data_IF_411786936058
#
_entry.id   IF_411786936058
#
_cell.length_a   1.000
_cell.length_b   1.000
_cell.length_c   1.000
_cell.angle_alpha   90.00
_cell.angle_beta   90.00
_cell.angle_gamma   90.00
#
_symmetry.space_group_name_H-M   'P 1'
#
loop_
_entity.id
_entity.type
_entity.pdbx_description
1 polymer ?
#
# COMPACT_ATOMS: atom_id res chain seq x y z
N UNK A 1 12.39 14.02 2.89
CA UNK A 1 12.71 15.14 3.05
C UNK A 1 14.04 15.89 4.06
N UNK A 2 14.37 16.33 3.37
CA UNK A 2 15.51 17.19 4.13
C UNK A 2 14.52 18.11 5.57
N UNK A 3 15.68 17.40 7.12
CA UNK A 3 15.44 17.52 7.95
C UNK A 3 15.29 19.16 8.42
N UNK A 4 14.76 19.75 9.22
CA UNK A 4 13.92 20.95 9.84
C UNK A 4 15.16 21.57 9.83
N UNK A 5 16.15 21.35 10.40
CA UNK A 5 17.28 21.81 10.81
C UNK A 5 18.55 22.40 9.33
N UNK A 6 18.40 21.73 8.82
CA UNK A 6 18.80 21.89 7.01
C UNK A 6 18.03 23.01 6.23
N UNK A 7 16.39 23.35 6.59
CA UNK A 7 16.09 24.08 6.33
C UNK A 7 15.97 25.69 6.75
N UNK A 8 16.02 25.37 8.20
CA UNK A 8 16.06 26.47 9.12
C UNK A 8 17.67 26.78 8.57
N UNK A 9 18.75 26.31 8.21
CA UNK A 9 19.90 26.82 7.79
C UNK A 9 19.80 27.20 6.73
N UNK A 10 19.42 26.60 5.90
CA UNK A 10 19.35 27.90 4.15
C UNK A 10 18.19 28.72 4.22
N UNK A 11 17.29 28.91 5.42
CA UNK A 11 16.51 30.44 5.38
C UNK A 11 17.31 31.28 6.17
N UNK A 12 18.16 30.83 7.14
CA UNK A 12 19.39 31.92 7.81
C UNK A 12 20.38 32.50 6.88
N UNK A 13 21.00 31.44 5.74
CA UNK A 13 21.83 31.88 4.65
C UNK A 13 21.28 32.33 3.84
N UNK A 14 19.77 32.36 3.16
CA UNK A 14 19.05 33.19 2.61
C UNK A 14 19.11 34.67 3.23
N UNK A 15 18.65 35.07 4.05
CA UNK A 15 18.75 36.10 4.84
C UNK A 15 19.94 36.93 5.54
N UNK A 16 21.29 36.43 4.89
CA UNK A 16 22.53 36.72 5.60
C UNK A 16 22.77 36.61 6.56
N UNK A 17 22.29 35.78 7.32
CA UNK A 17 22.38 35.90 8.81
C UNK A 17 22.60 34.74 9.59
N UNK A 18 23.44 34.91 10.42
CA UNK A 18 24.17 33.62 11.43
C UNK A 18 22.74 32.42 12.03
N UNK A 19 22.99 31.60 11.64
CA UNK A 19 22.19 30.23 11.78
C UNK A 19 21.67 30.47 13.79
N UNK A 20 20.35 30.78 13.63
CA UNK A 20 19.75 30.57 14.95
C UNK A 20 18.84 29.49 15.16
N UNK A 21 19.55 28.87 16.22
CA UNK A 21 19.26 27.25 17.02
C UNK A 21 17.53 27.31 17.11
N UNK A 22 16.77 28.78 17.67
CA UNK A 22 15.81 28.78 17.79
C UNK A 22 14.68 29.10 17.05
N UNK A 23 15.37 28.94 15.38
CA UNK A 23 14.76 29.77 14.21
C UNK A 23 13.73 27.85 14.14
N UNK A 24 14.85 26.53 14.24
CA UNK A 24 14.36 25.50 14.04
C UNK A 24 13.43 24.92 15.06
N UNK A 25 13.40 25.43 16.39
CA UNK A 25 12.40 25.09 17.48
C UNK A 25 11.07 25.85 17.08
N UNK A 26 11.06 26.87 16.42
CA UNK A 26 10.03 27.68 15.89
C UNK A 26 9.05 27.01 14.37
N UNK A 27 10.18 26.65 13.82
CA UNK A 27 9.41 25.84 12.75
C UNK A 27 9.08 24.62 12.84
N UNK A 28 9.82 23.27 13.62
CA UNK A 28 9.29 22.59 14.16
C UNK A 28 7.82 22.59 15.09
N UNK A 29 7.57 23.99 15.61
CA UNK A 29 6.28 23.75 16.23
C UNK A 29 5.49 24.50 15.15
N UNK A 30 5.52 25.44 14.42
CA UNK A 30 4.70 25.90 13.06
C UNK A 30 4.09 24.13 12.53
N UNK A 31 5.21 23.82 11.92
CA UNK A 31 4.90 22.22 11.60
C UNK A 31 4.31 21.08 11.63
N UNK A 32 4.44 21.04 13.17
CA UNK A 32 3.34 20.42 13.87
C UNK A 32 2.16 21.01 14.07
N UNK A 33 1.73 21.69 14.12
CA UNK A 33 0.83 22.55 14.10
C UNK A 33 -0.06 22.56 12.55
N UNK A 34 0.80 22.50 11.47
CA UNK A 34 0.31 22.23 10.36
C UNK A 34 -0.01 20.51 10.03
N UNK A 35 0.95 20.06 10.21
CA UNK A 35 0.68 18.77 10.58
C UNK A 35 -0.83 18.44 11.41
N UNK A 36 -0.89 18.57 12.26
CA UNK A 36 -2.23 18.83 13.17
C UNK A 36 -3.53 18.76 12.50
N UNK A 37 -2.96 20.08 12.01
CA UNK A 37 -4.26 20.70 11.31
C UNK A 37 -5.06 20.07 9.55
N UNK A 38 -3.68 19.57 9.19
CA UNK A 38 -4.08 18.83 8.27
C UNK A 38 -5.09 16.98 8.16
N UNK A 39 -4.09 16.65 9.89
CA UNK A 39 -4.58 15.52 9.77
C UNK A 39 -5.97 15.80 10.27
N UNK A 40 -6.68 16.70 11.35
CA UNK A 40 -7.40 17.02 11.60
C UNK A 40 -8.95 17.01 10.53
N UNK A 41 -8.44 17.85 9.23
CA UNK A 41 -9.51 17.88 8.04
C UNK A 41 -9.14 16.32 7.18
N UNK A 42 -8.21 15.85 7.42
CA UNK A 42 -8.12 14.18 7.17
C UNK A 42 -9.25 13.04 7.66
N UNK A 43 -9.17 13.72 9.00
CA UNK A 43 -9.75 12.96 9.34
C UNK A 43 -11.31 12.97 9.51
N UNK A 44 -12.11 14.08 9.37
CA UNK A 44 -12.96 15.01 9.22
C UNK A 44 -13.77 14.72 7.77
N UNK A 45 -12.71 14.44 6.44
CA UNK A 45 -13.06 13.98 5.07
C UNK A 45 -13.21 12.78 5.34
N UNK A 46 -12.54 11.96 5.97
CA UNK A 46 -12.58 10.47 6.00
C UNK A 46 -14.00 10.25 6.60
N UNK A 47 -14.16 11.06 7.83
CA UNK A 47 -15.65 10.51 8.59
C UNK A 47 -17.01 10.71 7.76
N UNK A 48 -16.84 12.01 6.88
CA UNK A 48 -18.16 12.73 5.62
C UNK A 48 -18.16 11.42 4.78
N UNK A 49 -16.90 10.68 4.03
CA UNK A 49 -16.87 9.74 2.95
C UNK A 49 -17.24 8.57 3.12
N UNK A 50 -17.67 8.24 4.97
CA UNK A 50 -17.48 6.67 5.12
C UNK A 50 -16.34 6.18 5.39
N UNK A 51 -15.28 6.58 5.52
CA UNK A 51 -13.66 5.87 5.25
C UNK A 51 -13.40 5.82 6.52
N UNK A 52 -14.03 5.57 7.68
CA UNK A 52 -13.75 5.87 8.97
C UNK A 52 -12.92 4.04 9.23
N UNK A 53 -13.00 3.14 8.75
CA UNK A 53 -13.70 1.58 9.04
C UNK A 53 -11.87 1.51 9.40
N UNK A 54 -11.60 0.98 10.78
CA UNK A 54 -9.82 0.26 10.67
C UNK A 54 -9.49 -0.52 9.10
N UNK A 55 -10.14 -0.89 9.00
CA UNK A 55 -9.93 -1.95 7.28
C UNK A 55 -10.41 -1.23 6.08
N UNK A 56 -10.73 0.44 6.39
CA UNK A 56 -11.40 0.58 4.98
C UNK A 56 -10.37 1.17 3.89
N UNK A 57 -9.26 1.92 4.50
CA UNK A 57 -7.87 2.03 3.30
C UNK A 57 -7.46 0.56 2.91
N UNK A 58 -7.32 -0.57 3.73
CA UNK A 58 -6.93 -1.64 3.35
C UNK A 58 -7.64 -2.11 2.29
N UNK A 59 -8.98 -2.12 2.27
CA UNK A 59 -10.14 -2.75 1.14
C UNK A 59 -10.02 -2.13 0.40
N UNK A 60 -9.71 -0.76 0.53
CA UNK A 60 -9.92 0.10 -1.13
C UNK A 60 -8.89 0.88 -1.19
N UNK A 61 -7.58 0.14 -1.09
CA UNK A 61 -6.44 0.75 -1.58
C UNK A 61 -5.75 0.69 -3.00
N UNK A 62 -6.40 -0.79 -3.93
CA UNK A 62 -6.60 -0.54 -4.68
C UNK A 62 -7.49 -0.62 -5.62
N UNK A 63 -8.44 -0.15 -6.16
CA UNK A 63 -9.82 -0.41 -6.86
C UNK A 63 -9.67 -1.24 -7.54
N UNK A 64 -8.69 -1.37 -8.88
CA UNK A 64 -9.02 -2.25 -10.00
C UNK A 64 -8.25 -3.83 -9.40
N UNK A 65 -7.68 -3.72 -8.21
CA UNK A 65 -7.63 -5.12 -7.46
C UNK A 65 -8.66 -5.38 -6.68
N UNK A 66 -9.69 -4.81 -5.86
CA UNK A 66 -10.29 -4.83 -4.97
C UNK A 66 -11.81 -4.76 -5.58
N UNK A 67 -12.12 -4.53 -6.37
CA UNK A 67 -13.70 -4.03 -7.16
C UNK A 67 -13.48 -5.24 -8.41
N UNK A 68 -13.76 -6.20 -8.63
CA UNK A 68 -13.95 -7.62 -9.36
C UNK A 68 -15.54 -7.66 -9.96
N UNK A 69 -15.55 -7.49 -11.09
CA UNK A 69 -16.85 -7.35 -11.49
C UNK A 69 -16.88 -8.83 -12.27
N UNK A 70 -18.31 -9.43 -12.33
CA UNK A 70 -18.67 -10.75 -12.38
C UNK A 70 -18.16 -10.95 -13.68
N UNK A 71 -17.81 -10.21 -15.10
CA UNK A 71 -17.55 -10.54 -16.25
C UNK A 71 -15.98 -10.82 -15.74
N UNK A 72 -15.19 -10.36 -15.10
CA UNK A 72 -13.76 -10.15 -14.55
C UNK A 72 -13.21 -12.02 -14.67
N UNK A 73 -12.21 -12.17 -15.59
CA UNK A 73 -11.62 -13.26 -15.51
C UNK A 73 -10.76 -13.35 -14.66
N UNK A 74 -11.24 -15.05 -13.84
CA UNK A 74 -10.38 -15.11 -13.07
C UNK A 74 -8.99 -15.41 -12.92
N UNK A 75 -8.09 -14.74 -11.71
CA UNK A 75 -6.73 -14.74 -12.03
C UNK A 75 -5.75 -15.40 -10.98
N UNK A 76 -4.87 -16.54 -11.69
CA UNK A 76 -4.70 -17.37 -10.47
C UNK A 76 -3.80 -16.58 -9.31
N UNK A 77 -3.18 -15.73 -9.34
CA UNK A 77 -2.69 -14.55 -8.80
C UNK A 77 -3.34 -13.25 -8.82
N UNK A 78 -4.73 -13.01 -7.57
CA UNK A 78 -5.81 -11.57 -7.68
C UNK A 78 -5.20 -10.73 -7.07
N UNK A 79 -3.94 -10.41 -6.86
CA UNK A 79 -3.69 -9.22 -5.97
C UNK A 79 -1.92 -9.94 -5.80
N UNK A 80 -1.06 -8.52 -5.99
CA UNK A 80 0.34 -8.74 -5.59
C UNK A 80 0.04 -7.47 -4.43
N UNK A 81 0.59 -7.97 -3.43
CA UNK A 81 0.30 -6.57 -2.22
C UNK A 81 2.14 -6.48 -1.90
N UNK A 82 2.66 -4.74 -1.29
CA UNK A 82 4.16 -4.54 -1.08
C UNK A 82 3.54 -3.82 -0.05
N UNK A 83 4.46 -4.43 1.00
CA UNK A 83 5.03 -3.24 1.94
C UNK A 83 6.38 -2.90 1.79
N UNK A 84 6.04 -1.45 2.18
CA UNK A 84 7.37 -0.80 2.75
C UNK A 84 8.24 -1.64 3.64
N UNK A 85 9.28 -1.94 3.20
CA UNK A 85 10.12 -2.96 4.61
C UNK A 85 10.26 -2.20 5.88
N UNK A 86 9.33 -1.46 6.61
CA UNK A 86 9.38 -0.50 7.22
C UNK A 86 11.16 0.12 7.15
N UNK A 87 11.98 0.82 6.15
CA UNK A 87 12.61 1.59 6.15
C UNK A 87 12.41 2.77 7.03
N UNK A 88 11.53 3.17 7.45
CA UNK A 88 11.18 4.35 7.77
C UNK A 88 11.83 4.25 9.39
N UNK A 89 11.44 2.79 10.07
CA UNK A 89 11.36 2.43 11.52
C UNK A 89 12.62 1.95 11.54
N UNK A 90 13.23 1.43 10.50
CA UNK A 90 14.76 1.04 10.53
C UNK A 90 15.58 2.45 10.50
N UNK A 91 15.12 3.39 10.57
CA UNK A 91 15.74 5.38 10.02
C UNK A 91 15.38 5.81 12.17
N UNK A 92 14.77 5.41 13.11
CA UNK A 92 13.99 5.94 13.95
C UNK A 92 14.83 5.33 15.02
N UNK A 93 15.33 3.99 14.33
CA UNK A 93 15.64 2.66 15.83
C UNK A 93 17.11 3.59 15.46
N UNK A 94 17.59 3.82 14.56
CA UNK A 94 19.35 4.31 14.58
C UNK A 94 19.28 5.62 14.88
N UNK A 95 18.06 6.42 14.72
CA UNK A 95 18.32 7.71 15.95
C UNK A 95 18.07 7.59 17.48
N UNK A 96 17.13 6.86 17.64
CA UNK A 96 17.30 6.33 18.94
C UNK A 96 18.46 5.56 19.53
N UNK A 97 19.49 4.77 18.88
CA UNK A 97 20.65 4.24 19.00
C UNK A 97 21.49 5.36 19.69
N UNK A 98 21.68 6.19 18.25
CA UNK A 98 22.59 7.29 18.42
C UNK A 98 22.36 8.45 19.50
N UNK A 99 21.16 8.65 20.09
CA UNK A 99 20.32 9.21 21.11
C UNK A 99 21.15 8.44 22.10
N UNK A 100 20.63 7.06 22.73
CA UNK A 100 21.11 6.35 23.16
C UNK A 100 23.04 6.64 23.63
N UNK A 101 23.65 6.62 22.89
CA UNK A 101 25.28 6.98 22.96
C UNK A 101 25.39 8.25 23.71
N UNK A 102 24.34 9.37 23.51
CA UNK A 102 24.73 10.68 24.01
C UNK A 102 23.98 10.84 25.15
N UNK A 103 22.88 10.16 25.89
CA UNK A 103 22.35 9.34 27.17
C UNK A 103 23.42 9.16 27.86
N UNK A 104 24.62 8.03 27.86
CA UNK A 104 25.41 7.89 28.54
C UNK A 104 26.76 8.34 28.51
N UNK A 105 26.86 9.96 27.55
CA UNK A 105 27.01 11.02 28.68
C UNK A 105 26.37 11.80 29.31
N UNK A 106 25.51 11.65 29.89
CA UNK A 106 25.25 11.92 31.56
C UNK A 106 24.29 12.62 31.99
N UNK A 107 23.01 12.78 30.66
CA UNK A 107 21.46 13.68 31.01
C UNK A 107 20.71 12.23 31.52
N UNK A 108 19.94 12.42 32.56
CA UNK A 108 18.95 11.84 33.24
C UNK A 108 17.75 11.79 32.76
N UNK A 109 17.06 10.52 31.11
CA UNK A 109 15.63 10.71 30.91
C UNK A 109 15.65 9.35 31.25
N UNK A 110 13.92 9.07 31.77
CA UNK A 110 13.16 7.64 31.62
C UNK A 110 13.57 7.16 30.49
N UNK A 111 14.21 5.59 31.26
CA UNK A 111 14.78 4.56 30.15
C UNK A 111 13.06 4.32 29.67
N UNK A 112 13.47 4.00 28.38
CA UNK A 112 12.88 3.60 27.40
C UNK A 112 12.52 2.02 27.56
N UNK A 113 11.16 1.59 27.02
CA UNK A 113 11.39 0.30 27.42
C UNK A 113 12.11 -1.04 26.00
N UNK A 114 13.01 -1.60 27.11
CA UNK A 114 13.90 -2.14 26.59
C UNK A 114 13.91 -3.80 25.69
N UNK A 115 12.85 -4.29 25.22
CA UNK A 115 12.65 -4.57 24.76
C UNK A 115 13.30 -4.62 23.02
N UNK A 116 13.60 -5.20 22.37
CA UNK A 116 14.02 -5.77 21.28
C UNK A 116 12.83 -5.57 20.46
N UNK A 117 12.75 -4.59 19.35
CA UNK A 117 10.92 -4.85 18.35
C UNK A 117 11.93 -5.82 17.39
N UNK A 118 11.10 -7.24 17.35
CA UNK A 118 10.91 -8.02 16.49
C UNK A 118 10.68 -7.06 14.87
N UNK A 119 11.45 -7.55 14.34
CA UNK A 119 11.23 -6.60 12.95
C UNK A 119 10.26 -7.44 12.29
N UNK A 120 9.82 -8.75 12.49
CA UNK A 120 8.84 -9.29 11.59
C UNK A 120 7.80 -9.31 12.42
N UNK A 121 7.23 -9.08 13.29
CA UNK A 121 6.11 -8.14 14.18
C UNK A 121 5.32 -7.63 13.21
N UNK A 122 5.70 -6.14 12.55
CA UNK A 122 4.70 -5.20 11.97
C UNK A 122 4.31 -5.72 10.62
N UNK A 123 5.28 -6.84 9.78
CA UNK A 123 4.89 -7.25 8.52
C UNK A 123 3.59 -8.13 9.09
N UNK A 124 3.86 -9.34 9.87
CA UNK A 124 3.08 -9.90 10.57
C UNK A 124 1.91 -9.49 11.27
N UNK A 125 1.70 -8.42 11.59
CA UNK A 125 0.00 -7.91 12.22
C UNK A 125 -0.60 -6.98 10.92
N UNK A 126 0.64 -5.97 9.99
CA UNK A 126 -0.17 -5.84 8.94
C UNK A 126 -0.85 -7.00 7.98
N UNK A 127 0.18 -7.91 7.71
CA UNK A 127 -0.93 -9.30 6.63
C UNK A 127 -2.12 -9.79 7.59
N UNK A 128 -1.84 -10.28 9.18
CA UNK A 128 -2.88 -10.42 10.29
C UNK A 128 -4.28 -9.56 9.75
N UNK A 129 -3.84 -8.43 10.02
CA UNK A 129 -5.28 -7.26 10.12
C UNK A 129 -5.52 -7.34 8.13
N UNK A 130 -4.43 -7.47 7.26
CA UNK A 130 -5.28 -7.57 5.56
C UNK A 130 -6.11 -8.68 5.68
N UNK A 131 -5.59 -10.03 6.03
CA UNK A 131 -6.57 -11.20 5.83
C UNK A 131 -7.17 -10.86 6.40
N UNK A 132 -7.57 -10.97 7.56
CA UNK A 132 -8.68 -10.29 8.54
C UNK A 132 -9.96 -9.77 7.68
N UNK A 133 -9.60 -8.82 7.46
CA UNK A 133 -10.37 -7.74 6.75
C UNK A 133 -11.02 -8.39 5.54
N UNK A 134 -10.24 -8.80 4.36
CA UNK A 134 -10.59 -9.67 3.60
C UNK A 134 -11.81 -10.97 4.07
N UNK A 135 -11.18 -11.41 4.68
CA UNK A 135 -12.01 -12.45 5.15
C UNK A 135 -13.80 -11.86 5.38
N UNK A 136 -13.60 -11.06 6.32
CA UNK A 136 -14.75 -10.57 6.59
C UNK A 136 -15.29 -9.80 5.62
N UNK A 137 -14.74 -9.59 4.86
CA UNK A 137 -15.50 -8.88 3.24
C UNK A 137 -16.20 -9.88 2.42
N UNK A 138 -14.84 -11.00 2.24
CA UNK A 138 -16.03 -12.00 1.42
C UNK A 138 -16.56 -12.82 1.75
N UNK A 139 -17.21 -12.80 3.01
CA UNK A 139 -17.87 -13.66 4.01
C UNK A 139 -19.25 -12.21 3.88
N UNK A 140 -19.05 -11.44 4.12
CA UNK A 140 -20.30 -10.85 4.19
C UNK A 140 -20.46 -10.53 2.30
N UNK A 141 -19.72 -10.68 1.18
CA UNK A 141 -20.17 -10.46 0.14
C UNK A 141 -20.86 -12.04 -0.18
N UNK A 142 -20.58 -12.99 1.00
CA UNK A 142 -21.36 -14.54 0.20
C UNK A 142 -20.04 -15.05 -0.86
N UNK A 143 -19.06 -14.59 -0.92
CA UNK A 143 -17.58 -15.35 -1.75
C UNK A 143 -17.09 -16.44 -1.25
N UNK A 144 -16.93 -16.38 -0.05
CA UNK A 144 -16.25 -17.58 0.60
C UNK A 144 -14.51 -17.25 0.51
N UNK A 145 -14.32 -18.62 0.12
CA UNK A 145 -12.66 -18.39 -0.16
C UNK A 145 -11.94 -18.06 -1.08
N UNK A 146 -11.54 -17.08 -1.38
CA UNK A 146 -10.43 -16.55 -2.53
C UNK A 146 -10.47 -17.69 -3.74
N UNK A 147 -10.32 -17.51 -4.40
CA UNK A 147 -10.17 -18.12 -5.59
C UNK A 147 -8.76 -18.66 -6.20
N UNK A 148 -8.55 -17.25 -6.17
CA UNK A 148 -7.09 -16.70 -7.20
C UNK A 148 -6.34 -16.55 -5.55
N UNK A 149 -4.71 -16.25 -5.79
CA UNK A 149 -3.75 -16.28 -4.67
C UNK A 149 -3.10 -14.57 -4.54
N UNK A 150 -2.98 -14.47 -3.11
CA UNK A 150 -2.68 -13.25 -2.64
C UNK A 150 -1.10 -13.26 -2.51
N UNK A 151 -0.72 -12.65 -3.67
CA UNK A 151 0.69 -12.56 -3.74
C UNK A 151 1.43 -11.44 -2.96
N UNK A 152 2.24 -11.53 -2.18
CA UNK A 152 3.28 -10.34 -1.00
C UNK A 152 4.44 -10.71 -2.11
N UNK A 153 4.99 -9.54 -2.15
CA UNK A 153 6.39 -9.17 -2.44
C UNK A 153 7.25 -8.35 -1.96
N UNK A 154 8.21 -9.15 -1.42
CA UNK A 154 9.04 -8.03 0.00
C UNK A 154 10.47 -8.67 -0.23
N UNK A 155 11.60 -7.99 -0.05
CA UNK A 155 13.19 -8.31 -0.48
C UNK A 155 13.15 -9.50 0.71
N UNK A 156 12.70 -9.96 1.81
CA UNK A 156 12.93 -10.71 2.86
C UNK A 156 12.18 -12.62 2.66
N UNK A 157 11.31 -12.31 1.62
CA UNK A 157 10.49 -13.59 1.49
C UNK A 157 10.49 -14.98 2.25
N UNK A 158 12.37 -15.88 1.62
CA UNK A 158 12.46 -16.81 2.14
C UNK A 158 12.32 -16.79 3.34
N UNK A 159 13.08 -15.86 4.26
CA UNK A 159 12.62 -16.27 5.67
C UNK A 159 11.45 -16.21 6.44
N UNK A 160 10.74 -14.78 5.86
CA UNK A 160 9.29 -14.50 6.21
C UNK A 160 8.75 -15.40 6.03
N UNK A 161 7.91 -16.17 4.72
CA UNK A 161 7.10 -17.54 4.29
C UNK A 161 7.62 -17.78 5.44
N UNK A 162 8.86 -18.76 6.24
CA UNK A 162 9.22 -19.75 7.18
C UNK A 162 8.02 -19.17 8.34
N UNK A 163 8.14 -17.89 9.00
CA UNK A 163 7.57 -16.76 9.75
C UNK A 163 5.97 -16.98 9.91
N UNK A 164 5.34 -16.61 9.03
CA UNK A 164 3.98 -16.84 8.96
C UNK A 164 3.93 -18.00 8.66
N UNK A 165 4.09 -19.49 8.33
CA UNK A 165 3.83 -20.92 8.36
C UNK A 165 4.01 -21.22 9.94
N UNK A 166 4.70 -20.59 10.60
CA UNK A 166 5.37 -21.05 11.84
C UNK A 166 4.15 -19.87 13.17
N UNK A 167 3.49 -19.34 12.44
CA UNK A 167 2.16 -18.32 13.49
C UNK A 167 1.36 -18.56 13.46
N UNK A 168 0.93 -18.03 14.51
CA UNK A 168 -0.84 -18.57 14.41
C UNK A 168 -1.52 -17.86 13.24
N UNK A 169 -0.89 -17.22 12.05
CA UNK A 169 -1.28 -16.20 11.29
C UNK A 169 -1.44 -17.59 10.08
N UNK A 170 -0.76 -18.27 10.32
CA UNK A 170 -0.81 -19.81 8.73
C UNK A 170 -2.09 -19.96 8.52
N UNK A 171 -3.16 -20.25 9.14
CA UNK A 171 -4.49 -20.88 9.34
C UNK A 171 -5.22 -19.64 8.70
N UNK A 172 -5.46 -18.23 8.38
CA UNK A 172 -5.23 -17.56 7.37
C UNK A 172 -4.88 -17.11 6.53
N UNK A 173 -3.46 -17.19 6.66
CA UNK A 173 -2.77 -17.15 4.96
C UNK A 173 -3.28 -18.09 4.58
N UNK A 174 -3.15 -19.63 5.07
CA UNK A 174 -3.63 -20.64 3.89
C UNK A 174 -5.52 -20.22 3.24
N UNK A 175 -6.15 -19.57 4.34
CA UNK A 175 -7.30 -19.48 3.81
C UNK A 175 -7.13 -18.32 3.02
N UNK A 176 -6.27 -17.11 2.51
CA UNK A 176 -6.49 -16.63 1.99
C UNK A 176 -5.31 -16.51 0.77
N UNK A 177 -5.19 -17.75 0.41
CA UNK A 177 -3.80 -18.44 -0.33
C UNK A 177 -2.93 -17.30 -0.74
N UNK A 178 -2.33 -17.18 0.25
CA UNK A 178 -0.86 -16.21 0.43
C UNK A 178 0.15 -17.35 -0.06
N UNK A 179 0.86 -16.16 -1.20
CA UNK A 179 1.74 -16.82 -1.96
C UNK A 179 3.18 -15.61 -1.72
N UNK A 180 4.36 -16.39 -1.32
CA UNK A 180 5.23 -15.49 -0.87
C UNK A 180 6.07 -15.34 -2.21
N UNK A 181 5.84 -13.88 -2.89
CA UNK A 181 6.99 -14.02 -3.99
C UNK A 181 7.88 -13.97 -3.22
N UNK A 182 9.33 -14.87 -3.31
CA UNK A 182 10.63 -14.89 -3.38
C UNK A 182 11.15 -14.30 -4.28
N UNK A 183 11.94 -13.28 -3.99
CA UNK A 183 12.73 -12.24 -4.81
C UNK A 183 13.00 -12.93 -5.92
N UNK A 184 12.58 -12.48 -7.02
CA UNK A 184 12.82 -12.89 -8.74
C UNK A 184 13.53 -14.17 -8.75
N UNK A 185 14.30 -14.65 -8.32
CA UNK A 185 15.06 -16.22 -8.54
C UNK A 185 13.94 -17.75 -8.47
N UNK A 186 13.58 -17.05 -6.95
CA UNK A 186 12.70 -18.18 -6.63
C UNK A 186 11.18 -18.74 -7.46
N UNK A 187 10.44 -17.28 -6.90
CA UNK A 187 8.90 -17.59 -7.77
C UNK A 187 8.99 -17.41 -9.28
N UNK A 188 9.98 -17.08 -9.92
CA UNK A 188 10.05 -17.23 -11.38
C UNK A 188 9.81 -18.83 -11.64
N UNK A 189 11.11 -19.95 -11.00
CA UNK A 189 10.80 -20.98 -11.56
C UNK A 189 9.54 -21.99 -10.59
N UNK A 190 8.61 -21.56 -9.65
CA UNK A 190 7.02 -21.93 -9.75
C UNK A 190 6.50 -21.66 -10.37
N UNK A 191 6.26 -20.29 -11.08
CA UNK A 191 5.26 -19.60 -12.02
C UNK A 191 5.96 -20.53 -13.45
N UNK A 192 6.99 -21.04 -13.68
CA UNK A 192 7.30 -21.26 -14.99
C UNK A 192 7.93 -19.99 -15.44
N UNK A 193 8.34 -19.16 -14.72
CA UNK A 193 9.12 -18.23 -15.81
C UNK A 193 10.46 -17.89 -15.72
N UNK A 194 10.61 -18.96 -17.25
CA UNK A 194 12.32 -19.08 -17.13
C UNK A 194 13.28 -17.60 -16.93
N UNK A 195 13.06 -16.45 -17.13
CA UNK A 195 13.66 -14.95 -17.52
C UNK A 195 12.98 -14.32 -16.51
N UNK A 196 13.96 -13.23 -16.25
CA UNK A 196 13.05 -11.84 -15.46
C UNK A 196 13.28 -10.91 -16.54
N UNK A 197 13.40 -11.58 -17.76
CA UNK A 197 13.12 -10.65 -19.26
C UNK A 197 11.42 -10.71 -19.03
N UNK A 198 11.00 -11.27 -19.18
CA UNK A 198 9.72 -11.41 -18.94
C UNK A 198 8.84 -10.52 -18.41
N UNK A 199 9.23 -9.83 -17.21
CA UNK A 199 8.78 -8.72 -16.86
C UNK A 199 9.17 -7.13 -17.10
N UNK A 200 9.75 -7.36 -17.80
CA UNK A 200 10.84 -5.95 -18.78
C UNK A 200 9.13 -5.85 -19.73
N UNK A 201 9.46 -7.22 -20.65
CA UNK A 201 8.61 -7.60 -21.68
C UNK A 201 7.17 -7.08 -21.18
N UNK A 202 6.77 -7.56 -20.00
CA UNK A 202 5.23 -6.78 -19.40
C UNK A 202 5.62 -5.39 -19.42
N UNK A 203 6.09 -5.24 -18.98
CA UNK A 203 6.40 -3.18 -18.10
C UNK A 203 5.64 -2.53 -19.37
N UNK A 204 7.06 -3.06 -20.51
CA UNK A 204 6.76 -2.37 -22.00
C UNK A 204 5.48 -2.44 -23.03
N UNK A 205 4.77 -3.63 -22.46
CA UNK A 205 3.17 -4.12 -23.00
C UNK A 205 2.18 -3.41 -22.01
N UNK A 206 2.60 -2.91 -21.10
CA UNK A 206 1.44 -2.78 -19.99
C UNK A 206 1.71 -0.86 -20.72
N UNK A 207 2.76 -0.56 -20.63
CA UNK A 207 3.13 0.73 -21.14
C UNK A 207 2.57 1.50 -22.27
N UNK A 208 2.47 0.28 -22.91
CA UNK A 208 1.88 0.17 -24.70
C UNK A 208 0.67 0.51 -24.35
N UNK A 209 -0.34 -0.13 -23.56
CA UNK A 209 -1.59 -0.25 -23.75
C UNK A 209 -2.01 1.02 -22.74
N UNK A 210 -1.55 1.53 -22.12
CA UNK A 210 -1.88 2.57 -21.10
C UNK A 210 -1.50 3.81 -22.26
N UNK A 211 -0.38 3.72 -22.95
CA UNK A 211 0.17 5.28 -24.10
C UNK A 211 -1.68 4.95 -24.85
N UNK A 212 -1.99 3.39 -25.15
CA UNK A 212 -3.44 3.63 -26.28
C UNK A 212 -4.38 3.88 -26.00
N UNK A 213 -4.61 3.77 -24.56
CA UNK A 213 -6.03 4.76 -23.45
C UNK A 213 -6.18 5.97 -23.37
N UNK A 214 -4.74 6.60 -23.76
CA UNK A 214 -4.53 8.48 -23.90
C UNK A 214 -4.85 8.55 -25.16
N UNK A 215 -4.98 7.86 -26.32
CA UNK A 215 -5.01 8.18 -27.51
C UNK A 215 -6.57 8.17 -28.04
N UNK A 216 -7.11 9.13 -28.97
CA UNK A 216 -8.57 9.39 -28.61
C UNK A 216 -8.60 8.16 -29.83
N UNK A 217 -10.19 7.11 -29.35
CA UNK A 217 -9.91 6.27 -29.98
C UNK A 217 -10.64 6.66 -31.57
N UNK A 218 -10.30 5.44 -32.51
CA UNK A 218 -10.31 5.47 -34.22
C UNK A 218 -12.14 5.74 -34.14
N UNK A 219 -12.13 6.60 -35.06
CA UNK A 219 -13.89 6.93 -35.52
C UNK A 219 -15.13 5.79 -36.00
N UNK A 220 -13.97 5.00 -35.96
CA UNK A 220 -14.83 3.28 -36.20
C UNK A 220 -14.61 3.05 -34.43
N UNK A 221 -14.05 2.65 -33.64
CA UNK A 221 -14.30 2.24 -32.43
C UNK A 221 -15.03 2.87 -31.41
N UNK A 222 -15.25 4.52 -31.42
CA UNK A 222 -15.75 5.53 -31.27
C UNK A 222 -17.22 5.27 -31.85
N UNK A 223 -17.58 4.59 -32.54
CA UNK A 223 -19.13 4.46 -33.60
C UNK A 223 -19.43 3.09 -33.37
N UNK A 224 -18.26 2.14 -32.68
CA UNK A 224 -18.56 0.87 -32.26
C UNK A 224 -19.16 1.32 -30.73
N UNK A 225 -18.78 1.66 -29.91
CA UNK A 225 -19.04 2.26 -28.53
C UNK A 225 -20.57 2.74 -28.59
N UNK A 226 -20.49 3.64 -29.49
CA UNK A 226 -22.00 4.36 -29.14
C UNK A 226 -22.73 3.45 -30.05
N UNK A 227 -23.18 2.74 -30.97
CA UNK A 227 -23.80 2.06 -31.10
C UNK A 227 -24.26 0.47 -30.15
N UNK A 228 -23.09 0.20 -29.76
CA UNK A 228 -23.73 -0.55 -28.14
C UNK A 228 -24.27 0.18 -27.38
N UNK A 229 -23.53 1.09 -27.02
CA UNK A 229 -24.71 2.12 -25.80
C UNK A 229 -25.95 2.19 -26.57
N UNK A 230 -26.42 2.31 -27.71
CA UNK A 230 -27.81 2.58 -28.39
C UNK A 230 -28.36 1.29 -28.05
N UNK A 231 -28.42 0.07 -28.58
CA UNK A 231 -28.34 -1.24 -28.25
C UNK A 231 -28.82 -1.31 -26.91
N UNK A 232 -28.03 -1.23 -26.24
CA UNK A 232 -28.49 -1.25 -24.52
C UNK A 232 -29.42 -0.37 -23.97
N UNK A 233 -29.80 0.78 -24.24
CA UNK A 233 -30.73 1.66 -24.28
C UNK A 233 -31.93 1.11 -24.71
N UNK A 234 -32.18 0.36 -26.44
CA UNK A 234 -32.98 0.20 -26.48
C UNK A 234 -33.63 -1.42 -25.63
N UNK A 235 -32.36 -1.89 -25.20
CA UNK A 235 -32.69 -3.30 -24.43
C UNK A 235 -33.43 -2.42 -23.03
N UNK A 236 -32.81 -1.77 -22.82
CA UNK A 236 -33.57 -1.35 -21.05
C UNK A 236 -34.93 -0.50 -21.38
N UNK A 237 -35.01 -0.09 -22.69
CA UNK A 237 -36.44 0.75 -22.35
C UNK A 237 -37.89 -0.16 -23.18
N UNK A 238 -37.27 -1.48 -23.83
CA UNK A 238 -38.24 -2.85 -23.56
C UNK A 238 -38.43 -3.28 -22.84
N UNK A 239 -37.48 -3.31 -21.64
CA UNK A 239 -38.12 -3.91 -20.15
C UNK A 239 -38.57 -2.75 -19.70
N UNK A 240 -38.93 -1.48 -19.48
CA UNK A 240 -38.85 -0.52 -19.16
C UNK A 240 -40.45 -0.55 -19.39
N UNK A 241 -40.60 -0.88 -20.60
CA UNK A 241 -42.17 -0.84 -21.52
C UNK A 241 -42.75 -1.84 -21.01
N UNK A 242 -42.12 -2.78 -20.02
CA UNK A 242 -43.07 -4.21 -20.15
C UNK A 242 -43.52 -4.10 -18.96
N UNK A 243 -43.47 -3.30 -17.87
CA UNK A 243 -43.63 -3.28 -16.33
C UNK A 243 -44.59 -1.87 -16.37
#
# INVERSE_FOLDING_TARGET
MLGVQPFAKALCDLEGSAFCPYLSTELYAAFDVYVAILNSIRKQNKSLLGREGQSWRLLNSCPSCQYRLKEDEQLDVRMITQMDGNVSLRRVERKEDVLQEKEESGQDLPAASKEPIDRSQYPLALLYIFFTAEKEEQERNGEGIPKGKLANAYNISCKFSKSVQRSPLNVLAQWAKFLPVVGTMHGMREAGITSSQAFYDWLVEEGEYLRNLTRTPPQEALKTEYYLKLEALQTTQGHVAMI
#
